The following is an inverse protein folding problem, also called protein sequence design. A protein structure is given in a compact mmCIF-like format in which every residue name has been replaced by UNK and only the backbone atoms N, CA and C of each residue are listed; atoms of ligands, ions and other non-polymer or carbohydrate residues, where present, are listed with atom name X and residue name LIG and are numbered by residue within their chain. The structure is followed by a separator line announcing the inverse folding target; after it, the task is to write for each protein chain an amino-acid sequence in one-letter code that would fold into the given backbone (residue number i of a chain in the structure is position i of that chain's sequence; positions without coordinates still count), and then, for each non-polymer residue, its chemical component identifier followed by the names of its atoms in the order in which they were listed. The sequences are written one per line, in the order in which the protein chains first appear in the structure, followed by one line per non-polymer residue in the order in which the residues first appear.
data_IF_652763861342
#
_entry.id   IF_652763861342
#
_cell.length_a   1.000
_cell.length_b   1.000
_cell.length_c   1.000
_cell.angle_alpha   90.00
_cell.angle_beta   90.00
_cell.angle_gamma   90.00
#
_symmetry.space_group_name_H-M   'P 1'
#
loop_
_entity.id
_entity.type
_entity.pdbx_description
1 polymer ?
#
# COMPACT_ATOMS: atom_id res chain seq x y z
N UNK A 1 -62.96 -52.31 -66.80
CA UNK A 1 -62.31 -51.45 -66.44
C UNK A 1 -62.53 -51.50 -64.63
N UNK A 2 -61.64 -51.88 -63.60
CA UNK A 2 -60.62 -51.54 -63.23
C UNK A 2 -60.75 -50.52 -62.56
N UNK A 3 -61.18 -50.52 -60.83
CA UNK A 3 -59.96 -50.57 -60.16
C UNK A 3 -61.14 -49.78 -59.05
N UNK A 4 -60.30 -50.19 -57.16
CA UNK A 4 -59.41 -50.45 -56.40
C UNK A 4 -60.19 -50.85 -55.45
N UNK A 5 -59.59 -51.72 -54.18
CA UNK A 5 -59.44 -51.48 -52.82
C UNK A 5 -58.91 -50.77 -52.19
N UNK A 6 -59.63 -50.25 -50.98
CA UNK A 6 -58.64 -49.25 -50.32
C UNK A 6 -58.73 -49.81 -48.89
N UNK A 7 -57.69 -50.14 -48.75
CA UNK A 7 -57.50 -50.52 -47.01
C UNK A 7 -56.84 -49.98 -46.14
N UNK A 8 -57.04 -49.23 -45.49
CA UNK A 8 -56.51 -48.25 -43.85
C UNK A 8 -56.01 -49.34 -43.20
N UNK A 9 -54.69 -49.12 -43.35
CA UNK A 9 -53.57 -49.46 -42.22
C UNK A 9 -53.79 -48.58 -41.15
N UNK A 10 -54.28 -49.62 -39.55
CA UNK A 10 -54.03 -48.91 -38.18
C UNK A 10 -52.37 -48.24 -37.88
N UNK A 11 -52.08 -47.34 -37.48
CA UNK A 11 -51.22 -46.86 -36.74
C UNK A 11 -50.68 -47.55 -36.11
N UNK A 12 -49.09 -48.17 -35.68
CA UNK A 12 -48.69 -48.96 -34.54
C UNK A 12 -47.78 -47.89 -33.98
N UNK A 13 -47.82 -47.19 -32.92
CA UNK A 13 -47.12 -46.34 -31.89
C UNK A 13 -45.53 -46.92 -31.98
N UNK A 14 -44.45 -46.51 -32.24
CA UNK A 14 -42.79 -46.91 -31.79
C UNK A 14 -42.73 -46.94 -31.07
N UNK A 15 -42.05 -47.75 -29.84
CA UNK A 15 -40.88 -47.46 -28.72
C UNK A 15 -39.84 -47.08 -29.34
N UNK A 16 -39.18 -46.50 -28.31
CA UNK A 16 -37.82 -45.60 -28.38
C UNK A 16 -37.18 -46.77 -28.62
N UNK A 17 -35.55 -46.43 -29.46
CA UNK A 17 -35.09 -47.65 -29.75
C UNK A 17 -33.87 -47.59 -28.58
N UNK A 18 -33.40 -49.17 -28.06
CA UNK A 18 -32.56 -49.18 -27.18
C UNK A 18 -31.44 -48.10 -27.21
N UNK A 19 -30.92 -47.87 -26.66
CA UNK A 19 -29.72 -46.73 -26.63
C UNK A 19 -28.40 -47.73 -27.45
N UNK A 20 -27.34 -46.97 -28.17
CA UNK A 20 -26.56 -48.14 -28.82
C UNK A 20 -25.53 -47.61 -27.98
N UNK A 21 -24.68 -49.42 -27.87
CA UNK A 21 -23.76 -49.61 -27.32
C UNK A 21 -22.70 -49.07 -26.96
N UNK A 22 -22.13 -48.41 -27.92
CA UNK A 22 -21.38 -46.96 -28.28
C UNK A 22 -21.46 -46.16 -27.61
N UNK A 23 -22.74 -45.68 -27.47
CA UNK A 23 -23.42 -44.59 -26.73
C UNK A 23 -23.02 -44.55 -25.06
N UNK A 24 -23.56 -45.90 -24.49
CA UNK A 24 -23.18 -46.51 -23.56
C UNK A 24 -21.81 -46.48 -23.09
N UNK A 25 -20.68 -46.24 -24.27
CA UNK A 25 -19.55 -46.89 -23.92
C UNK A 25 -18.76 -45.23 -23.80
N UNK A 26 -19.39 -44.39 -24.36
CA UNK A 26 -18.96 -42.82 -24.28
C UNK A 26 -19.19 -41.98 -22.88
N UNK A 27 -20.42 -42.21 -22.43
CA UNK A 27 -20.70 -42.22 -20.80
C UNK A 27 -20.46 -42.63 -19.97
N UNK A 28 -19.84 -44.25 -20.08
CA UNK A 28 -19.21 -44.91 -19.19
C UNK A 28 -17.65 -44.07 -18.79
N UNK A 29 -17.35 -43.67 -20.34
CA UNK A 29 -15.90 -42.84 -19.96
C UNK A 29 -15.79 -41.66 -19.58
N UNK A 30 -16.82 -40.83 -20.30
CA UNK A 30 -17.01 -39.76 -18.97
C UNK A 30 -17.41 -39.97 -17.65
N UNK A 31 -17.96 -40.50 -17.12
CA UNK A 31 -18.22 -41.24 -15.92
C UNK A 31 -16.57 -40.99 -15.46
N UNK A 32 -15.78 -42.27 -15.97
CA UNK A 32 -13.88 -42.47 -15.74
C UNK A 32 -13.61 -41.25 -15.41
N UNK A 33 -13.39 -40.54 -16.68
CA UNK A 33 -12.89 -38.92 -16.85
C UNK A 33 -13.50 -38.14 -15.71
N UNK A 34 -14.65 -38.00 -14.62
CA UNK A 34 -15.04 -36.98 -14.11
C UNK A 34 -14.75 -37.93 -12.89
N UNK A 35 -14.57 -39.23 -12.33
CA UNK A 35 -14.12 -39.56 -11.11
C UNK A 35 -12.78 -39.30 -11.04
N UNK A 36 -11.69 -39.33 -12.04
CA UNK A 36 -10.46 -38.92 -12.32
C UNK A 36 -10.27 -37.96 -11.91
N UNK A 37 -11.09 -36.98 -12.49
CA UNK A 37 -11.29 -35.36 -12.33
C UNK A 37 -11.37 -35.10 -10.64
N UNK A 38 -12.60 -35.75 -10.23
CA UNK A 38 -12.54 -35.75 -8.77
C UNK A 38 -11.40 -36.01 -8.08
N UNK A 39 -10.88 -36.93 -8.64
CA UNK A 39 -9.36 -37.82 -7.46
C UNK A 39 -8.34 -36.89 -7.22
N UNK A 40 -8.24 -36.59 -8.43
CA UNK A 40 -6.78 -35.51 -9.27
C UNK A 40 -6.91 -34.37 -8.14
N UNK A 41 -8.22 -33.69 -8.17
CA UNK A 41 -8.73 -32.50 -7.41
C UNK A 41 -8.36 -32.69 -5.49
N UNK A 42 -8.94 -34.25 -5.52
CA UNK A 42 -9.01 -34.55 -4.28
C UNK A 42 -7.45 -34.96 -4.09
N UNK A 43 -6.81 -34.91 -4.40
CA UNK A 43 -4.78 -34.97 -4.37
C UNK A 43 -4.61 -33.76 -4.38
N UNK A 44 -4.74 -32.55 -4.75
CA UNK A 44 -4.16 -31.88 -4.93
C UNK A 44 -4.64 -30.56 -3.78
N UNK A 45 -6.29 -31.09 -3.35
CA UNK A 45 -6.67 -30.45 -1.70
C UNK A 45 -5.71 -30.50 -0.58
N UNK A 46 -5.46 -29.63 -0.08
CA UNK A 46 -4.66 -29.15 1.25
C UNK A 46 -5.33 -30.23 1.91
N UNK A 47 -4.09 -31.18 2.79
CA UNK A 47 -4.52 -31.89 4.06
C UNK A 47 -5.60 -31.44 5.34
N UNK A 48 -6.61 -32.01 5.77
CA UNK A 48 -7.79 -30.97 6.47
C UNK A 48 -6.70 -30.67 7.61
N UNK A 49 -6.21 -29.92 8.17
CA UNK A 49 -5.41 -29.69 9.79
C UNK A 49 -6.47 -29.31 10.73
N UNK A 50 -7.63 -29.22 10.44
CA UNK A 50 -8.76 -28.81 11.56
C UNK A 50 -9.40 -29.27 12.35
N UNK A 51 -9.09 -30.50 12.29
CA UNK A 51 -10.28 -31.81 13.06
C UNK A 51 -9.41 -32.80 13.31
N UNK A 52 -9.46 -33.16 14.48
CA UNK A 52 -8.98 -34.12 14.81
C UNK A 52 -9.26 -35.64 14.83
N UNK A 53 -10.59 -35.99 13.82
CA UNK A 53 -10.81 -36.91 13.71
C UNK A 53 -10.61 -37.72 12.05
N UNK A 54 -10.11 -36.54 11.14
CA UNK A 54 -9.33 -36.34 10.04
C UNK A 54 -10.26 -35.95 8.87
N UNK A 55 -11.55 -35.33 9.93
CA UNK A 55 -12.75 -35.53 8.78
C UNK A 55 -12.69 -34.35 8.13
N UNK A 56 -12.62 -33.99 6.91
CA UNK A 56 -12.82 -32.59 6.16
C UNK A 56 -13.83 -31.27 6.54
N UNK A 57 -13.95 -30.73 7.41
CA UNK A 57 -14.91 -29.53 7.30
C UNK A 57 -15.36 -28.91 5.80
N UNK A 58 -16.65 -28.55 6.35
CA UNK A 58 -17.54 -28.39 4.70
C UNK A 58 -17.02 -27.07 4.86
N UNK A 59 -15.67 -27.22 3.70
CA UNK A 59 -15.40 -26.19 2.97
C UNK A 59 -16.06 -25.11 2.24
N UNK A 60 -16.75 -23.65 2.79
CA UNK A 60 -17.79 -22.77 2.48
C UNK A 60 -17.18 -22.69 0.73
N UNK A 61 -18.11 -23.42 0.08
CA UNK A 61 -18.11 -22.68 -1.17
C UNK A 61 -17.46 -21.90 -1.39
N UNK A 62 -16.52 -21.44 -2.48
CA UNK A 62 -15.80 -20.58 -2.84
C UNK A 62 -16.44 -19.78 -3.52
N UNK A 63 -17.40 -19.11 -2.84
CA UNK A 63 -18.49 -17.77 -3.63
C UNK A 63 -17.26 -16.29 -3.27
N UNK A 64 -16.36 -16.59 -2.25
CA UNK A 64 -15.84 -15.20 -2.13
C UNK A 64 -14.68 -15.33 -2.80
N UNK A 65 -13.90 -16.42 -3.46
CA UNK A 65 -12.82 -16.38 -4.57
C UNK A 65 -13.33 -15.02 -6.12
N UNK A 66 -14.32 -15.85 -6.33
CA UNK A 66 -15.23 -15.39 -7.68
C UNK A 66 -15.62 -14.31 -7.44
N UNK A 67 -16.57 -13.49 -6.52
CA UNK A 67 -17.00 -12.31 -5.83
C UNK A 67 -15.96 -11.52 -5.74
N UNK A 68 -14.91 -12.22 -4.54
CA UNK A 68 -13.34 -11.19 -4.84
C UNK A 68 -12.73 -10.29 -5.92
N UNK A 69 -12.67 -11.51 -6.94
CA UNK A 69 -12.44 -11.37 -8.14
C UNK A 69 -12.82 -10.05 -9.26
N UNK A 70 -14.18 -10.37 -9.00
CA UNK A 70 -15.19 -9.20 -9.86
C UNK A 70 -15.31 -8.10 -9.22
N UNK A 71 -15.12 -7.95 -7.67
CA UNK A 71 -14.59 -6.42 -6.93
C UNK A 71 -13.50 -6.30 -7.24
N UNK A 72 -12.36 -6.59 -7.43
CA UNK A 72 -11.28 -6.40 -7.65
C UNK A 72 -11.21 -5.68 -9.07
N UNK A 73 -11.66 -6.61 -10.11
CA UNK A 73 -12.06 -5.83 -11.57
C UNK A 73 -12.71 -4.75 -11.40
N UNK A 74 -13.86 -4.86 -10.54
CA UNK A 74 -14.84 -3.62 -10.97
C UNK A 74 -14.10 -2.29 -10.13
N UNK A 75 -13.38 -2.39 -8.45
CA UNK A 75 -12.79 -1.27 -8.38
C UNK A 75 -10.91 -0.79 -9.11
N UNK A 76 -10.80 -1.99 -9.89
CA UNK A 76 -9.66 -1.42 -10.85
C UNK A 76 -10.29 -0.64 -11.90
N UNK A 77 -11.14 -0.70 -12.22
CA UNK A 77 -11.66 -0.03 -13.43
C UNK A 77 -11.97 1.18 -12.75
N UNK A 78 -12.08 1.27 -11.77
CA UNK A 78 -12.69 2.60 -11.22
C UNK A 78 -11.18 3.50 -11.21
N UNK A 79 -10.42 3.09 -10.87
CA UNK A 79 -8.56 3.37 -10.85
C UNK A 79 -8.23 3.31 -12.51
N UNK A 80 -7.71 5.02 -12.78
CA UNK A 80 -6.79 5.04 -13.89
C UNK A 80 -5.89 4.00 -13.85
N UNK A 81 -5.35 3.89 -15.06
CA UNK A 81 -4.25 3.17 -15.95
C UNK A 81 -3.35 3.64 -15.03
N UNK A 82 -2.61 4.82 -15.06
CA UNK A 82 -1.48 5.40 -14.47
C UNK A 82 -1.92 5.24 -12.60
N UNK A 83 -2.94 5.30 -12.09
CA UNK A 83 -2.53 5.09 -10.36
C UNK A 83 -2.59 3.56 -10.43
N UNK A 84 -3.03 2.72 -10.84
CA UNK A 84 -2.50 0.98 -10.56
C UNK A 84 -1.08 1.01 -11.26
N UNK A 85 -0.67 1.06 -11.85
CA UNK A 85 0.09 0.79 -12.42
C UNK A 85 1.25 1.38 -11.29
N UNK A 86 1.16 2.67 -10.51
CA UNK A 86 2.07 3.31 -9.24
C UNK A 86 2.07 2.67 -8.40
N UNK A 87 0.33 2.07 -8.21
CA UNK A 87 0.40 1.39 -6.54
C UNK A 87 1.22 0.20 -6.42
N UNK A 88 1.05 -0.41 -8.07
CA UNK A 88 1.80 -1.63 -7.66
C UNK A 88 3.04 -1.20 -7.58
N UNK A 89 3.68 -0.37 -8.55
CA UNK A 89 5.23 -0.38 -8.26
C UNK A 89 5.47 0.20 -6.79
N UNK A 90 4.83 1.16 -6.09
CA UNK A 90 5.17 1.36 -4.70
C UNK A 90 4.74 -0.13 -4.11
N UNK A 91 3.92 -0.56 -4.14
CA UNK A 91 4.16 -2.09 -3.26
C UNK A 91 4.75 -3.10 -3.53
N UNK A 92 5.77 -3.22 -4.68
CA UNK A 92 6.36 -4.18 -5.07
C UNK A 92 7.70 -3.13 -4.58
N UNK A 93 8.08 -2.27 -4.01
CA UNK A 93 9.38 -1.46 -3.82
C UNK A 93 9.41 -1.40 -2.14
N UNK A 94 7.64 -1.23 -1.31
CA UNK A 94 7.70 -1.48 -0.18
C UNK A 94 8.22 -2.58 0.27
N UNK A 95 7.92 -3.87 -0.58
CA UNK A 95 8.37 -5.39 0.03
C UNK A 95 9.85 -5.78 -0.51
N UNK A 96 10.02 -4.96 -1.13
CA UNK A 96 11.67 -5.00 -1.37
C UNK A 96 12.38 -4.37 -0.17
N UNK A 97 11.85 -3.55 0.65
CA UNK A 97 12.81 -2.54 1.52
C UNK A 97 13.28 -1.68 0.93
N UNK A 98 13.01 -1.13 -0.14
CA UNK A 98 13.50 -0.04 -1.35
C UNK A 98 12.89 1.21 -0.90
N UNK A 99 14.16 2.38 -0.93
CA UNK A 99 13.37 3.34 -0.88
C UNK A 99 12.37 3.70 -2.03
N UNK A 100 10.99 5.03 -1.35
CA UNK A 100 10.58 5.28 -2.21
C UNK A 100 11.13 7.06 -2.43
N UNK A 101 10.68 7.17 -3.92
CA UNK A 101 11.03 8.66 -4.65
C UNK A 101 10.27 9.30 -4.72
N UNK A 102 10.04 10.26 -4.10
CA UNK A 102 9.08 11.54 -3.90
C UNK A 102 9.07 11.91 -4.87
N UNK A 103 9.90 12.53 -5.91
CA UNK A 103 9.63 13.28 -7.31
C UNK A 103 8.91 12.26 -7.62
N UNK A 104 8.81 11.14 -7.82
CA UNK A 104 7.50 10.15 -8.74
C UNK A 104 6.19 10.55 -8.58
N UNK A 105 5.60 10.83 -7.41
CA UNK A 105 4.49 11.14 -6.78
C UNK A 105 3.59 9.97 -6.16
N UNK A 106 3.93 9.09 -5.93
CA UNK A 106 3.96 7.36 -5.92
C UNK A 106 2.85 7.09 -4.28
N UNK A 107 3.06 8.42 -3.29
CA UNK A 107 2.15 8.52 -1.97
C UNK A 107 0.70 8.88 -2.57
N UNK A 108 1.23 10.31 -3.62
CA UNK A 108 -0.47 11.07 -3.91
C UNK A 108 -1.19 9.76 -5.26
N UNK A 109 -0.55 9.38 -5.63
CA UNK A 109 -1.57 8.21 -6.61
C UNK A 109 -2.02 7.30 -5.69
N UNK A 110 -1.13 6.45 -4.08
CA UNK A 110 -1.90 5.70 -3.63
C UNK A 110 -3.06 6.62 -2.70
N UNK A 111 -2.91 7.74 -1.97
CA UNK A 111 -3.95 8.38 -1.52
C UNK A 111 -5.02 8.88 -2.34
N UNK A 112 -4.91 9.02 -3.74
CA UNK A 112 -5.75 9.17 -5.00
C UNK A 112 -7.21 7.59 -4.75
N UNK A 113 -6.04 6.72 -4.79
CA UNK A 113 -6.49 5.47 -5.10
C UNK A 113 -7.42 5.10 -3.73
N UNK A 114 -7.02 5.64 -2.47
CA UNK A 114 -7.76 5.14 -1.23
C UNK A 114 -8.90 5.91 -1.40
N UNK A 115 -8.94 6.98 -1.91
CA UNK A 115 -10.27 8.05 -2.00
C UNK A 115 -11.42 7.57 -2.84
N UNK A 116 -10.83 7.08 -3.87
CA UNK A 116 -11.62 7.01 -5.27
C UNK A 116 -12.03 5.38 -5.40
N UNK A 117 -11.52 4.54 -4.63
CA UNK A 117 -11.94 3.25 -4.18
C UNK A 117 -13.39 3.16 -2.88
N UNK A 118 -13.87 2.40 -3.74
CA UNK A 118 -14.90 1.81 -2.33
C UNK A 118 -15.10 1.27 -1.40
N UNK A 119 -15.71 1.66 -0.12
CA UNK A 119 -15.51 1.10 1.43
C UNK A 119 -15.69 -0.45 1.22
N UNK A 120 -15.18 -1.11 0.54
CA UNK A 120 -15.10 -2.64 0.15
C UNK A 120 -13.89 -3.43 0.84
N UNK A 121 -13.84 -4.70 0.46
CA UNK A 121 -12.87 -5.55 1.44
C UNK A 121 -11.29 -5.45 0.37
N UNK A 122 -11.24 -4.52 -0.90
CA UNK A 122 -10.05 -3.81 -1.41
C UNK A 122 -9.62 -3.01 -0.99
N UNK A 123 -10.54 -1.87 -1.10
CA UNK A 123 -10.27 -0.45 -0.18
C UNK A 123 -10.13 -0.66 1.02
N UNK A 124 -10.69 -1.41 2.09
CA UNK A 124 -10.27 -1.39 2.82
C UNK A 124 -8.85 -2.20 3.35
N UNK A 125 -8.19 -3.00 2.42
CA UNK A 125 -7.39 -3.73 2.40
C UNK A 125 -6.23 -2.60 2.23
N UNK A 126 -6.39 -1.90 1.17
CA UNK A 126 -5.79 -0.53 0.53
C UNK A 126 -5.55 0.43 1.46
N UNK A 127 -5.98 0.94 2.34
CA UNK A 127 -6.16 1.80 3.15
C UNK A 127 -5.83 1.08 4.81
N UNK A 128 -6.51 0.10 5.25
CA UNK A 128 -5.50 -0.53 5.93
C UNK A 128 -3.83 -0.99 6.20
N UNK A 129 -3.40 -1.22 5.09
CA UNK A 129 -1.82 -1.66 4.23
C UNK A 129 -1.55 0.25 4.33
N UNK A 130 -2.19 1.10 3.97
CA UNK A 130 -1.21 2.82 3.93
C UNK A 130 -1.00 2.81 5.17
N UNK A 131 -2.16 2.78 6.41
CA UNK A 131 -2.43 3.59 7.61
C UNK A 131 -1.19 2.53 8.02
N UNK A 132 -0.90 1.30 7.87
CA UNK A 132 -0.24 0.31 8.85
C UNK A 132 1.18 1.13 8.40
N UNK A 133 1.09 1.08 6.86
CA UNK A 133 2.74 1.32 5.99
C UNK A 133 3.21 2.84 6.94
N UNK A 134 2.42 4.03 6.95
CA UNK A 134 2.56 5.31 7.78
C UNK A 134 2.86 5.05 9.70
N UNK A 135 1.81 3.98 9.81
CA UNK A 135 1.96 3.33 11.26
C UNK A 135 3.61 3.59 11.82
N UNK A 136 3.95 2.13 11.29
CA UNK A 136 5.28 1.52 11.23
C UNK A 136 6.50 2.76 10.77
N UNK A 137 6.30 3.83 10.27
CA UNK A 137 7.51 4.63 9.58
C UNK A 137 7.38 5.22 10.65
N UNK A 138 6.80 5.68 12.13
CA UNK A 138 6.97 6.66 12.94
C UNK A 138 7.55 5.37 14.25
N UNK A 139 8.51 6.15 14.74
CA UNK A 139 8.81 5.53 16.02
C UNK A 139 8.47 4.83 17.19
N UNK A 140 8.13 3.80 17.76
CA UNK A 140 7.13 3.08 18.34
C UNK A 140 7.78 2.94 19.24
N UNK A 141 7.72 2.76 21.08
CA UNK A 141 7.09 4.53 21.57
C UNK A 141 8.23 5.49 21.37
N UNK A 142 7.91 6.82 21.60
CA UNK A 142 8.52 7.53 21.35
C UNK A 142 9.40 7.77 22.35
N UNK A 143 10.55 8.03 21.78
CA UNK A 143 12.17 8.35 22.64
C UNK A 143 12.11 8.92 23.78
N UNK A 144 11.37 9.84 24.24
CA UNK A 144 11.29 11.10 25.34
C UNK A 144 10.76 10.70 25.75
N UNK A 145 10.13 9.28 26.09
CA UNK A 145 9.25 8.93 27.46
C UNK A 145 10.65 7.68 27.87
N UNK A 146 12.00 7.89 27.46
CA UNK A 146 12.25 6.53 27.96
C UNK A 146 13.42 6.90 29.27
N UNK A 147 13.23 7.89 30.05
CA UNK A 147 14.66 8.52 31.22
C UNK A 147 13.93 9.85 31.85
N UNK A 148 13.45 9.70 33.29
CA UNK A 148 13.40 10.75 33.81
C UNK A 148 13.74 12.52 33.79
N UNK A 149 15.51 12.06 33.30
CA UNK A 149 16.19 12.99 32.59
C UNK A 149 15.74 13.92 31.93
N UNK A 150 15.03 13.65 30.77
CA UNK A 150 14.24 14.23 29.56
C UNK A 150 12.81 14.44 30.32
N UNK A 151 12.45 14.42 31.19
CA UNK A 151 11.08 14.88 31.73
C UNK A 151 10.85 16.61 31.97
N UNK A 152 11.57 17.48 32.06
CA UNK A 152 11.75 19.15 32.27
C UNK A 152 13.33 19.25 31.61
N UNK A 153 13.50 20.63 31.25
CA UNK A 153 14.48 21.55 30.98
C UNK A 153 15.63 21.27 32.03
N UNK A 154 16.08 21.44 31.41
CA UNK A 154 17.82 21.65 32.35
C UNK A 154 17.84 22.71 32.57
N UNK A 155 18.34 22.89 33.55
CA UNK A 155 18.74 24.81 33.78
C UNK A 155 20.01 25.04 32.87
N UNK A 156 20.73 24.47 32.55
CA UNK A 156 21.79 24.54 31.06
C UNK A 156 21.83 24.28 30.02
N UNK A 157 20.24 23.80 29.44
CA UNK A 157 19.98 23.82 28.29
C UNK A 157 20.38 21.85 27.56
N UNK A 158 20.95 21.49 28.22
CA UNK A 158 21.69 19.86 28.13
C UNK A 158 20.23 19.18 27.88
N UNK A 159 20.60 17.99 27.01
CA UNK A 159 19.45 17.03 27.11
C UNK A 159 18.05 17.72 26.05
N UNK A 160 17.96 18.49 26.12
CA UNK A 160 16.44 18.66 25.09
C UNK A 160 16.59 17.80 24.33
N UNK A 161 17.82 17.60 23.43
CA UNK A 161 17.81 16.21 22.22
C UNK A 161 18.07 15.10 22.78
N UNK A 162 17.56 14.17 22.86
CA UNK A 162 17.64 12.61 23.15
C UNK A 162 19.18 12.01 22.31
N UNK A 163 18.97 12.12 21.24
CA UNK A 163 20.08 11.62 20.07
C UNK A 163 21.65 12.90 20.73
N UNK A 164 21.32 13.67 21.03
CA UNK A 164 22.68 14.79 20.49
C UNK A 164 22.46 15.68 22.44
N UNK A 165 22.21 15.31 23.73
CA UNK A 165 22.10 15.73 24.99
C UNK A 165 23.02 17.17 24.65
N UNK A 166 24.19 17.44 24.53
CA UNK A 166 25.11 18.51 24.36
C UNK A 166 24.34 19.94 23.62
N UNK A 167 23.25 19.28 22.48
CA UNK A 167 23.06 20.22 21.41
C UNK A 167 21.91 21.40 21.87
N UNK A 168 22.79 22.72 22.18
CA UNK A 168 22.09 23.96 22.77
C UNK A 168 22.52 24.15 24.06
N UNK A 169 23.59 23.10 24.74
CA UNK A 169 23.15 23.50 25.87
C UNK A 169 24.38 24.65 26.18
N UNK A 170 24.21 25.55 27.64
CA UNK A 170 25.68 26.34 27.60
C UNK A 170 27.39 25.82 27.78
N UNK A 171 27.88 26.65 27.77
CA UNK A 171 29.45 26.14 27.19
C UNK A 171 29.67 25.58 25.96
N UNK A 172 28.54 25.46 24.94
CA UNK A 172 28.96 25.20 23.64
C UNK A 172 29.46 25.97 22.62
N UNK A 173 30.09 25.58 21.77
CA UNK A 173 30.62 26.52 20.36
C UNK A 173 29.22 27.43 20.34
N UNK A 174 29.25 28.23 19.18
CA UNK A 174 28.00 28.48 17.96
C UNK A 174 28.26 27.69 16.91
N UNK A 175 27.55 26.98 16.12
CA UNK A 175 27.46 26.64 15.02
C UNK A 175 27.57 27.86 14.10
N UNK A 176 28.54 27.78 13.29
CA UNK A 176 28.69 28.42 11.91
C UNK A 176 28.12 28.01 10.64
N UNK A 177 27.67 28.43 10.03
CA UNK A 177 26.71 27.94 8.77
C UNK A 177 27.50 27.79 7.62
N UNK A 178 28.64 29.05 7.49
CA UNK A 178 29.80 28.77 6.73
C UNK A 178 31.09 28.38 6.52
N UNK A 179 32.14 27.47 6.57
CA UNK A 179 33.14 27.29 6.40
C UNK A 179 34.40 28.54 6.45
N UNK A 180 34.96 28.79 7.13
CA UNK A 180 35.74 29.85 7.12
C UNK A 180 37.06 29.64 5.99
N UNK A 181 36.80 30.48 5.15
CA UNK A 181 37.21 29.88 3.74
C UNK A 181 38.56 30.97 3.41
N UNK A 182 38.79 32.33 3.95
CA UNK A 182 40.01 33.05 3.92
C UNK A 182 40.60 33.28 5.34
N UNK A 183 42.27 33.28 4.84
CA UNK A 183 42.84 33.57 6.25
C UNK A 183 42.65 35.11 6.44
N UNK A 184 42.21 35.56 7.52
CA UNK A 184 42.05 36.96 7.78
C UNK A 184 43.42 37.78 7.56
N UNK A 185 43.35 38.89 6.82
CA UNK A 185 44.35 39.86 6.69
C UNK A 185 45.18 39.90 8.28
N UNK A 186 46.38 40.31 7.70
CA UNK A 186 46.57 40.38 9.35
C UNK A 186 46.88 42.40 9.37
N UNK A 187 46.39 43.15 8.87
CA UNK A 187 46.25 44.27 8.85
C UNK A 187 44.50 44.47 8.82
N UNK A 188 43.61 44.77 9.22
CA UNK A 188 42.46 45.24 9.22
C UNK A 188 42.32 46.72 9.25
N UNK A 189 41.90 47.15 8.57
CA UNK A 189 41.48 48.95 9.03
C UNK A 189 40.80 49.08 10.45
N UNK A 190 40.86 49.70 11.42
CA UNK A 190 40.93 50.55 12.88
C UNK A 190 39.07 50.34 12.77
N UNK A 191 38.68 49.02 13.57
CA UNK A 191 36.62 49.52 13.34
C UNK A 191 36.50 50.85 14.15
N UNK A 192 37.37 51.70 14.84
CA UNK A 192 36.57 52.64 15.69
C UNK A 192 36.28 53.88 14.32
N UNK A 193 37.34 53.77 13.05
CA UNK A 193 37.17 54.34 11.71
C UNK A 193 35.95 53.92 11.03
N UNK A 194 36.27 53.02 10.95
CA UNK A 194 35.16 51.99 10.07
C UNK A 194 33.54 52.14 10.69
N UNK A 195 33.43 52.38 12.22
CA UNK A 195 31.99 52.88 12.42
C UNK A 195 31.88 54.24 12.71
N UNK A 196 32.47 55.35 12.35
CA UNK A 196 32.85 56.67 12.39
C UNK A 196 32.11 57.12 10.93
N UNK A 197 33.02 56.46 10.11
CA UNK A 197 32.88 56.58 8.70
C UNK A 197 31.74 56.04 8.66
N UNK A 198 31.43 54.66 8.90
CA UNK A 198 29.99 54.03 7.85
C UNK A 198 28.88 54.25 8.82
N UNK A 199 29.24 53.73 10.16
CA UNK A 199 27.80 53.71 10.70
C UNK A 199 27.44 54.58 11.52
N UNK A 200 28.33 55.40 12.01
CA UNK A 200 28.00 57.11 12.69
C UNK A 200 26.55 57.69 12.20
N UNK A 201 25.76 57.73 13.20
CA UNK A 201 24.41 58.32 12.29
C UNK A 201 24.86 59.98 12.57
N UNK A 202 24.94 60.42 11.16
CA UNK A 202 24.71 61.73 11.14
C UNK A 202 23.24 62.88 11.51
N UNK A 203 22.11 62.37 11.35
CA UNK A 203 21.21 62.74 11.42
C UNK A 203 19.75 61.38 11.57
N UNK A 204 19.44 61.80 12.86
CA UNK A 204 18.42 60.75 13.08
C UNK A 204 17.47 60.84 11.69
N UNK A 205 17.06 59.62 11.29
CA UNK A 205 16.18 59.20 10.55
C UNK A 205 15.15 57.80 10.83
N UNK A 206 14.10 58.20 10.72
CA UNK A 206 13.23 57.44 11.26
C UNK A 206 12.80 56.06 10.30
N UNK A 207 12.93 54.77 11.05
CA UNK A 207 12.47 53.74 10.22
C UNK A 207 11.47 53.89 9.65
N UNK A 208 11.06 53.32 8.11
CA UNK A 208 9.94 53.34 7.39
C UNK A 208 8.84 52.77 7.71
N UNK A 209 8.83 51.61 8.90
CA UNK A 209 7.62 50.66 9.48
C UNK A 209 8.07 51.31 10.92
N UNK A 210 8.17 52.89 10.98
CA UNK A 210 8.03 53.56 12.67
C UNK A 210 8.56 52.89 13.46
N UNK A 211 9.23 51.52 13.68
CA UNK A 211 10.19 50.59 14.67
C UNK A 211 11.24 51.34 15.35
N UNK A 212 11.74 52.20 15.02
CA UNK A 212 12.28 53.01 15.75
C UNK A 212 12.50 54.81 15.13
N UNK A 213 12.62 55.57 16.75
CA UNK A 213 13.06 56.90 16.60
C UNK A 213 13.83 57.43 15.98
#
# INVERSE_FOLDING_TARGET
MVNQVEMNHFGESSAPLPPSALDGMADKIRESLGAMGTLLSAMRAPLPTGTGDGSALPVEKDETMVSTLATIVKDVSHLGFNTTEKVAEMTIKTKNGEDLDDRKYLMEYLISAAQALPNDVVGQKLTNSFVTALWNDLEHPPKVFMSDKYQYRSADGSDNSYLHPRLGAAHESYARTVKPATIQPGNLPDPAVLFDVLMARKEPTEHPNKISS
#
